data_IF_994416806858
#
_entry.id   IF_994416806858
#
_cell.length_a   1.000
_cell.length_b   1.000
_cell.length_c   1.000
_cell.angle_alpha   90.00
_cell.angle_beta   90.00
_cell.angle_gamma   90.00
#
_symmetry.space_group_name_H-M   'P 1'
#
loop_
_entity.id
_entity.type
_entity.pdbx_description
1 polymer ?
#
# COMPACT_ATOMS: atom_id res chain seq x y z
N UNK A 1 9.54 -30.13 -18.83
CA UNK A 1 9.32 -28.87 -17.96
C UNK A 1 10.34 -28.36 -17.27
N UNK A 2 10.84 -27.31 -17.44
CA UNK A 2 11.76 -26.52 -16.50
C UNK A 2 11.66 -25.42 -15.76
N UNK A 3 11.70 -25.11 -14.98
CA UNK A 3 11.15 -23.64 -14.01
C UNK A 3 12.68 -23.31 -13.25
N UNK A 4 13.07 -21.96 -12.95
CA UNK A 4 14.40 -21.73 -12.54
C UNK A 4 13.98 -20.61 -11.60
N UNK A 5 14.86 -20.66 -10.73
CA UNK A 5 15.13 -19.53 -9.78
C UNK A 5 12.98 -19.72 -9.00
N UNK A 6 13.02 -20.73 -8.51
CA UNK A 6 11.06 -20.56 -8.20
C UNK A 6 11.76 -21.46 -7.28
N UNK A 7 10.79 -20.85 -5.90
CA UNK A 7 10.36 -21.73 -4.72
C UNK A 7 9.46 -22.50 -4.77
N UNK A 8 8.27 -22.63 -5.83
CA UNK A 8 6.94 -23.79 -6.34
C UNK A 8 6.68 -23.72 -7.62
N UNK A 9 5.85 -24.70 -7.91
CA UNK A 9 5.52 -25.41 -9.43
C UNK A 9 4.31 -25.78 -9.85
N UNK A 10 3.63 -25.17 -10.44
CA UNK A 10 2.50 -25.79 -10.85
C UNK A 10 2.10 -25.96 -12.06
N UNK A 11 1.83 -26.80 -12.33
CA UNK A 11 0.89 -27.26 -13.91
C UNK A 11 -0.55 -27.10 -14.02
N UNK A 12 -0.70 -27.43 -15.21
CA UNK A 12 -2.36 -27.99 -15.25
C UNK A 12 -2.12 -28.51 -16.52
N UNK A 13 -3.26 -29.05 -17.04
CA UNK A 13 -3.84 -30.15 -17.93
C UNK A 13 -5.26 -30.66 -17.94
N UNK A 14 -5.63 -30.02 -19.03
CA UNK A 14 -7.16 -30.77 -19.57
C UNK A 14 -7.36 -30.35 -21.06
N UNK A 15 -8.16 -31.55 -21.53
CA UNK A 15 -7.91 -31.97 -22.95
C UNK A 15 -8.69 -30.80 -23.66
N UNK A 16 -9.58 -30.31 -23.11
CA UNK A 16 -10.33 -28.99 -23.55
C UNK A 16 -10.40 -28.09 -23.98
N UNK A 17 -8.85 -27.17 -23.21
CA UNK A 17 -8.55 -26.31 -22.85
C UNK A 17 -8.55 -25.20 -24.44
N UNK A 18 -8.58 -24.58 -24.38
CA UNK A 18 -8.17 -23.23 -25.52
C UNK A 18 -7.00 -22.90 -25.30
N UNK A 19 -5.61 -23.12 -25.91
CA UNK A 19 -4.49 -22.61 -25.37
C UNK A 19 -4.58 -21.30 -26.47
N UNK A 20 -3.98 -20.14 -26.05
CA UNK A 20 -3.25 -19.14 -26.82
C UNK A 20 -1.95 -18.85 -26.34
N UNK A 21 -1.21 -18.17 -27.24
CA UNK A 21 -0.08 -17.58 -26.83
C UNK A 21 0.15 -16.46 -27.81
N UNK A 22 0.46 -15.16 -26.83
CA UNK A 22 0.42 -14.20 -27.09
C UNK A 22 2.36 -13.73 -26.57
N UNK A 23 2.92 -12.20 -27.44
CA UNK A 23 4.07 -11.59 -27.20
C UNK A 23 3.51 -10.61 -26.02
N UNK A 24 4.25 -11.27 -25.17
CA UNK A 24 4.29 -9.43 -23.97
C UNK A 24 5.50 -8.99 -23.90
N UNK A 25 5.81 -7.93 -22.91
CA UNK A 25 6.93 -6.71 -23.05
C UNK A 25 7.95 -7.60 -22.63
N UNK A 26 9.31 -7.39 -23.18
CA UNK A 26 10.44 -7.88 -22.74
C UNK A 26 10.80 -8.97 -23.29
N UNK A 27 10.15 -9.49 -24.47
CA UNK A 27 10.29 -10.51 -24.79
C UNK A 27 9.41 -12.26 -24.35
N UNK A 28 8.65 -11.38 -23.31
CA UNK A 28 8.01 -12.76 -22.57
C UNK A 28 6.43 -13.32 -23.07
N UNK A 29 6.68 -14.59 -23.21
CA UNK A 29 5.64 -15.58 -23.86
C UNK A 29 4.20 -15.41 -22.41
N UNK A 30 3.67 -14.89 -23.04
CA UNK A 30 1.72 -14.86 -22.40
C UNK A 30 1.18 -15.98 -22.87
N UNK A 31 0.46 -17.17 -21.98
CA UNK A 31 -0.24 -17.85 -22.26
C UNK A 31 -1.33 -18.11 -21.83
N UNK A 32 -2.37 -18.10 -22.28
CA UNK A 32 -3.91 -18.14 -22.11
C UNK A 32 -4.60 -19.84 -22.34
N UNK A 33 -4.93 -20.36 -21.13
CA UNK A 33 -5.65 -21.49 -20.91
C UNK A 33 -6.96 -21.77 -20.28
N UNK A 34 -7.66 -21.43 -20.90
CA UNK A 34 -9.46 -21.49 -20.70
C UNK A 34 -10.42 -22.23 -21.40
N UNK A 35 -11.26 -22.82 -20.98
CA UNK A 35 -12.23 -24.07 -21.23
C UNK A 35 -13.31 -23.07 -22.38
N UNK A 36 -13.71 -23.67 -23.16
CA UNK A 36 -14.57 -22.74 -24.62
C UNK A 36 -15.30 -22.34 -24.01
N UNK A 37 -16.69 -22.21 -23.16
CA UNK A 37 -17.22 -21.21 -22.39
C UNK A 37 -16.47 -19.84 -22.09
N UNK A 38 -15.53 -20.47 -21.14
CA UNK A 38 -15.23 -18.89 -20.52
C UNK A 38 -14.49 -18.25 -21.51
N UNK A 39 -14.60 -18.28 -22.89
CA UNK A 39 -13.71 -17.08 -24.40
C UNK A 39 -14.13 -16.37 -24.14
N UNK A 40 -15.51 -15.80 -24.05
CA UNK A 40 -15.98 -14.08 -24.00
C UNK A 40 -15.50 -13.57 -22.81
N UNK A 41 -14.95 -13.92 -21.58
CA UNK A 41 -13.89 -13.63 -20.53
C UNK A 41 -12.17 -13.05 -20.60
N UNK A 42 -12.07 -14.38 -21.25
CA UNK A 42 -10.79 -14.10 -22.12
C UNK A 42 -10.24 -13.45 -22.83
N UNK A 43 -11.34 -12.69 -23.90
CA UNK A 43 -10.95 -12.21 -24.90
C UNK A 43 -10.40 -10.87 -25.00
N UNK A 44 -9.98 -10.22 -23.58
CA UNK A 44 -8.99 -9.27 -23.11
C UNK A 44 -8.05 -9.20 -22.46
N UNK A 45 -7.89 -10.59 -21.91
CA UNK A 45 -6.59 -10.85 -21.16
C UNK A 45 -5.00 -10.54 -21.51
N UNK A 46 -4.92 -10.95 -23.07
CA UNK A 46 -3.65 -10.53 -23.39
C UNK A 46 -3.26 -9.24 -23.43
N UNK A 47 -4.05 -8.64 -24.16
CA UNK A 47 -3.52 -7.19 -23.71
C UNK A 47 -3.74 -6.50 -22.46
N UNK A 48 -5.09 -7.28 -21.56
CA UNK A 48 -4.04 -6.35 -19.93
C UNK A 48 -3.12 -7.27 -19.35
N UNK A 49 -2.65 -8.57 -20.04
CA UNK A 49 -1.08 -8.98 -19.49
C UNK A 49 -0.18 -8.27 -19.99
N UNK A 50 -0.27 -7.69 -20.87
CA UNK A 50 0.87 -6.50 -21.91
C UNK A 50 0.93 -5.27 -20.60
N UNK A 51 -0.31 -5.07 -20.39
CA UNK A 51 -0.29 -4.11 -19.77
C UNK A 51 0.00 -4.00 -18.09
N UNK A 52 0.36 -5.09 -17.38
CA UNK A 52 0.40 -5.42 -16.29
C UNK A 52 2.15 -5.72 -16.67
N UNK A 53 2.49 -6.85 -17.00
CA UNK A 53 3.64 -6.64 -17.12
C UNK A 53 5.13 -5.57 -17.34
N UNK A 54 3.97 -4.07 -18.31
CA UNK A 54 4.70 -3.32 -18.48
C UNK A 54 4.52 -2.50 -17.44
N UNK A 55 3.18 -2.32 -16.47
CA UNK A 55 3.29 -1.14 -15.86
C UNK A 55 4.02 -1.67 -14.28
N UNK A 56 4.16 -2.93 -13.86
CA UNK A 56 4.33 -3.84 -12.89
C UNK A 56 5.78 -3.32 -13.35
N UNK A 57 6.43 -4.06 -14.22
CA UNK A 57 8.08 -3.81 -14.94
C UNK A 57 8.51 -2.56 -14.72
N UNK A 58 8.04 -1.40 -14.68
CA UNK A 58 8.02 -0.28 -14.48
C UNK A 58 7.85 0.55 -13.11
N UNK A 59 7.14 0.00 -12.30
CA UNK A 59 6.93 0.53 -11.16
C UNK A 59 7.93 -0.17 -9.64
N UNK A 60 7.84 -1.21 -10.05
CA UNK A 60 9.03 -2.18 -9.18
C UNK A 60 10.28 -2.81 -9.57
N UNK A 61 10.14 -3.12 -10.92
CA UNK A 61 11.36 -4.07 -11.44
C UNK A 61 10.70 -4.95 -12.60
N UNK A 62 11.80 -5.34 -13.64
CA UNK A 62 11.38 -6.16 -14.66
C UNK A 62 10.81 -7.72 -14.42
N UNK A 63 10.19 -8.50 -14.88
CA UNK A 63 9.33 -9.82 -15.18
C UNK A 63 10.60 -10.52 -15.55
N UNK A 64 11.47 -11.15 -14.39
CA UNK A 64 12.02 -11.83 -14.66
C UNK A 64 12.12 -13.08 -15.08
N UNK A 65 11.39 -14.04 -15.80
CA UNK A 65 10.69 -15.03 -16.00
C UNK A 65 10.92 -15.03 -17.87
N UNK A 66 10.97 -16.18 -18.67
CA UNK A 66 10.72 -16.14 -20.30
C UNK A 66 9.03 -16.27 -20.60
N UNK A 67 8.10 -16.67 -19.35
CA UNK A 67 6.71 -16.86 -19.54
C UNK A 67 6.16 -16.86 -19.03
N UNK A 68 4.34 -16.06 -18.87
CA UNK A 68 3.99 -16.25 -18.26
C UNK A 68 2.60 -16.90 -18.51
N UNK A 69 1.64 -17.46 -17.32
CA UNK A 69 0.07 -18.30 -18.03
C UNK A 69 -0.80 -17.59 -16.86
N UNK A 70 -2.02 -17.60 -17.71
CA UNK A 70 -2.92 -17.06 -16.74
C UNK A 70 -3.94 -18.63 -17.35
N UNK A 71 -4.06 -19.31 -16.19
CA UNK A 71 -4.74 -20.71 -16.48
C UNK A 71 -6.21 -20.49 -15.86
N UNK A 72 -7.22 -20.89 -16.51
CA UNK A 72 -8.56 -21.38 -15.50
C UNK A 72 -8.12 -23.00 -14.89
N UNK A 73 -8.58 -22.31 -13.38
CA UNK A 73 -8.37 -23.43 -12.43
C UNK A 73 -9.77 -23.54 -11.45
N UNK A 74 -9.82 -23.71 -10.67
CA UNK A 74 -11.05 -24.34 -9.49
C UNK A 74 -11.12 -23.14 -7.98
N UNK A 75 -10.03 -22.64 -8.02
CA UNK A 75 -9.89 -21.80 -6.33
C UNK A 75 -9.65 -20.44 -6.15
N UNK A 76 -10.50 -20.19 -6.90
CA UNK A 76 -11.01 -18.88 -6.54
C UNK A 76 -9.92 -17.57 -7.62
N UNK A 77 -9.15 -17.68 -7.26
CA UNK A 77 -7.44 -16.87 -7.87
C UNK A 77 -6.30 -17.80 -6.66
N UNK A 78 -5.16 -18.07 -7.24
CA UNK A 78 -4.01 -18.48 -6.66
C UNK A 78 -3.03 -18.50 -7.60
N UNK A 79 -1.68 -17.51 -7.20
CA UNK A 79 -0.70 -17.45 -7.45
C UNK A 79 0.47 -18.64 -7.30
N UNK A 80 1.23 -19.43 -8.35
CA UNK A 80 2.28 -20.18 -8.46
C UNK A 80 3.56 -18.99 -9.62
N UNK A 81 4.83 -19.74 -9.20
CA UNK A 81 6.06 -18.81 -10.23
C UNK A 81 5.44 -18.93 -11.95
N UNK A 82 5.57 -18.53 -12.57
CA UNK A 82 5.41 -17.99 -13.76
C UNK A 82 3.79 -18.71 -14.47
N UNK A 83 2.40 -19.10 -13.62
CA UNK A 83 1.55 -19.70 -13.77
C UNK A 83 0.63 -19.03 -12.19
N UNK A 84 -0.59 -18.67 -13.47
CA UNK A 84 -1.77 -18.25 -11.84
C UNK A 84 -3.15 -19.43 -12.65
N UNK A 85 -3.87 -19.61 -11.39
CA UNK A 85 -5.48 -20.55 -11.30
C UNK A 85 -6.27 -19.22 -11.29
N UNK A 86 -7.05 -18.75 -11.85
CA UNK A 86 -8.66 -18.43 -11.95
C UNK A 86 -9.95 -19.46 -12.28
N UNK A 87 -10.45 -18.92 -11.15
CA UNK A 87 -11.67 -19.72 -11.35
C UNK A 87 -12.57 -19.33 -12.83
N UNK A 88 -13.16 -20.47 -13.24
CA UNK A 88 -14.03 -20.23 -14.73
C UNK A 88 -15.58 -19.39 -14.35
N UNK A 89 -16.51 -18.63 -15.08
CA UNK A 89 -17.25 -17.93 -15.62
C UNK A 89 -17.72 -17.39 -14.31
N UNK A 90 -16.37 -15.91 -14.51
CA UNK A 90 -16.22 -14.99 -13.99
C UNK A 90 -16.52 -14.18 -15.33
N UNK A 91 -17.25 -12.62 -14.98
CA UNK A 91 -17.24 -11.92 -15.92
C UNK A 91 -16.28 -11.24 -16.05
N UNK A 92 -15.92 -10.92 -17.55
CA UNK A 92 -14.77 -9.35 -17.95
C UNK A 92 -14.10 -8.45 -16.49
N UNK A 93 -15.09 -8.17 -15.94
CA UNK A 93 -14.56 -7.29 -15.08
C UNK A 93 -14.23 -7.51 -14.04
N UNK A 94 -14.65 -8.32 -13.36
CA UNK A 94 -14.44 -9.63 -12.23
C UNK A 94 -12.65 -10.46 -12.26
N UNK A 95 -12.95 -11.28 -13.86
CA UNK A 95 -11.58 -11.69 -14.08
C UNK A 95 -10.36 -10.51 -14.25
N UNK A 96 -10.59 -9.32 -14.68
CA UNK A 96 -9.52 -7.82 -14.97
C UNK A 96 -8.91 -8.14 -13.43
N UNK A 97 -9.75 -7.85 -12.10
CA UNK A 97 -9.20 -7.64 -10.64
C UNK A 97 -8.34 -8.79 -10.81
N UNK A 98 -8.85 -9.70 -10.56
CA UNK A 98 -8.14 -10.85 -10.07
C UNK A 98 -6.92 -11.55 -10.81
N UNK A 99 -7.06 -10.98 -12.47
CA UNK A 99 -5.61 -11.33 -13.23
C UNK A 99 -4.64 -10.40 -12.39
N UNK A 100 -5.00 -9.15 -12.77
CA UNK A 100 -3.91 -8.26 -12.03
C UNK A 100 -3.30 -8.81 -10.48
N UNK A 101 -4.23 -9.17 -9.75
CA UNK A 101 -3.46 -9.62 -8.40
C UNK A 101 -2.84 -10.82 -8.41
N UNK A 102 -3.32 -11.56 -9.31
CA UNK A 102 -2.46 -12.84 -9.37
C UNK A 102 -1.30 -12.52 -10.12
N UNK A 103 -1.40 -11.90 -10.94
CA UNK A 103 -0.07 -11.96 -11.65
C UNK A 103 0.67 -10.81 -11.16
N UNK A 104 0.70 -9.90 -10.22
CA UNK A 104 1.39 -8.96 -9.04
C UNK A 104 2.60 -9.67 -8.63
N UNK A 105 1.51 -10.68 -7.49
CA UNK A 105 2.14 -11.86 -6.99
C UNK A 105 3.34 -12.72 -7.68
N UNK A 106 3.92 -12.50 -8.89
CA UNK A 106 4.86 -12.78 -9.42
C UNK A 106 6.08 -11.51 -8.70
N UNK A 107 5.94 -10.66 -8.43
CA UNK A 107 6.90 -9.51 -8.08
C UNK A 107 6.93 -9.66 -6.40
N UNK A 108 5.62 -9.80 -5.05
CA UNK A 108 4.92 -10.09 -4.18
C UNK A 108 5.34 -11.50 -3.96
N UNK A 109 5.73 -12.15 -3.88
CA UNK A 109 5.56 -13.90 -3.22
C UNK A 109 6.73 -14.61 -4.83
N UNK A 110 6.25 -14.35 -5.62
CA UNK A 110 7.45 -15.36 -6.91
C UNK A 110 8.45 -14.87 -6.64
N UNK A 111 9.29 -13.43 -6.91
CA UNK A 111 10.39 -13.01 -6.86
C UNK A 111 10.86 -12.92 -5.36
N UNK A 112 10.41 -11.85 -4.79
CA UNK A 112 10.43 -11.38 -3.38
C UNK A 112 9.50 -12.62 -2.43
N UNK A 113 10.23 -13.96 -2.31
CA UNK A 113 9.50 -14.55 -1.76
C UNK A 113 9.51 -14.39 0.12
N UNK A 114 8.53 -13.80 0.60
CA UNK A 114 8.09 -13.34 1.68
C UNK A 114 7.93 -14.52 2.46
N UNK A 115 7.75 -14.81 3.76
CA UNK A 115 7.31 -15.68 4.41
C UNK A 115 6.04 -15.74 4.74
N UNK A 116 4.80 -15.76 3.50
CA UNK A 116 3.27 -15.16 3.93
C UNK A 116 2.59 -15.96 5.17
N UNK A 117 3.27 -17.68 6.13
CA UNK A 117 2.39 -17.54 7.15
C UNK A 117 2.52 -16.82 8.42
N UNK A 118 3.82 -16.02 7.95
CA UNK A 118 3.71 -15.25 9.18
C UNK A 118 3.78 -13.50 9.17
N UNK A 119 3.59 -13.43 7.83
CA UNK A 119 3.74 -11.87 7.14
C UNK A 119 2.88 -11.81 6.12
N UNK A 120 1.99 -12.50 6.04
CA UNK A 120 0.94 -12.51 5.16
C UNK A 120 0.25 -10.73 4.52
N UNK A 121 0.65 -9.88 4.86
CA UNK A 121 0.39 -8.56 4.42
C UNK A 121 1.86 -8.08 3.64
N UNK A 122 2.89 -8.80 3.48
CA UNK A 122 4.02 -8.13 2.30
C UNK A 122 3.80 -8.81 1.03
N UNK A 123 2.96 -10.25 1.22
CA UNK A 123 2.77 -10.87 0.32
C UNK A 123 1.35 -10.21 -0.09
N UNK A 124 0.70 -10.62 0.12
CA UNK A 124 -1.14 -9.97 -0.03
C UNK A 124 -1.53 -8.40 -0.38
N UNK A 125 -0.77 -7.82 0.90
CA UNK A 125 -1.26 -6.30 0.76
C UNK A 125 -0.19 -5.54 0.12
N UNK A 126 1.13 -6.18 -0.27
CA UNK A 126 2.02 -5.56 -1.53
C UNK A 126 1.22 -5.73 -2.59
N UNK A 127 0.40 -6.76 -3.19
CA UNK A 127 0.53 -7.20 -4.48
C UNK A 127 -1.42 -6.40 -4.51
N UNK A 128 -1.78 -6.20 -3.62
CA UNK A 128 -3.13 -5.46 -3.64
C UNK A 128 -2.69 -3.73 -3.67
N UNK A 129 -1.66 -3.34 -3.20
CA UNK A 129 -0.91 -2.09 -3.18
C UNK A 129 -0.67 -1.88 -4.78
N UNK A 130 0.14 -2.99 -5.86
CA UNK A 130 0.23 -2.54 -6.57
C UNK A 130 -1.19 -2.67 -7.86
N UNK A 131 -1.58 -3.53 -7.38
CA UNK A 131 -2.93 -3.87 -7.99
C UNK A 131 -3.83 -2.76 -8.57
N UNK A 132 -4.18 -2.04 -6.75
CA UNK A 132 -5.30 -1.04 -6.81
C UNK A 132 -4.48 0.02 -7.62
N UNK A 133 -3.94 0.41 -7.55
CA UNK A 133 -2.73 1.44 -8.51
C UNK A 133 -2.65 1.38 -9.93
N UNK A 134 -2.40 -0.01 -10.27
CA UNK A 134 -2.99 -0.43 -11.90
C UNK A 134 -4.40 -0.15 -12.64
N UNK A 135 -5.79 -0.72 -11.30
CA UNK A 135 -6.57 -0.64 -11.84
C UNK A 135 -7.23 1.15 -11.98
N UNK A 136 -6.86 1.61 -10.88
CA UNK A 136 -7.01 2.94 -10.88
C UNK A 136 -6.35 3.82 -12.48
N UNK A 137 -5.06 3.32 -13.17
CA UNK A 137 -4.55 3.80 -13.54
C UNK A 137 -5.50 3.51 -15.29
N UNK A 138 -5.39 1.89 -15.18
CA UNK A 138 -6.34 1.54 -16.25
C UNK A 138 -8.11 2.20 -16.42
N UNK A 139 -8.75 2.86 -15.02
CA UNK A 139 -9.86 3.41 -15.04
C UNK A 139 -9.54 4.89 -15.33
N UNK A 140 -8.54 5.30 -16.13
CA UNK A 140 -8.24 6.75 -15.94
C UNK A 140 -8.27 7.43 -14.97
N UNK A 141 -8.06 6.73 -13.72
CA UNK A 141 -8.53 7.56 -12.31
C UNK A 141 -6.98 7.95 -11.48
N UNK A 142 -6.75 8.92 -10.57
CA UNK A 142 -5.41 8.53 -10.01
C UNK A 142 -5.56 7.91 -8.74
N UNK A 143 -4.04 7.34 -8.72
CA UNK A 143 -3.62 6.61 -7.56
C UNK A 143 -4.55 6.94 -6.13
N UNK A 144 -5.19 5.87 -5.54
CA UNK A 144 -6.16 6.34 -4.72
C UNK A 144 -6.25 5.03 -3.90
N UNK A 145 -5.75 4.94 -2.59
CA UNK A 145 -5.63 3.69 -1.56
C UNK A 145 -6.30 3.87 -0.41
N UNK A 146 -6.99 5.53 0.02
CA UNK A 146 -8.03 5.65 0.92
C UNK A 146 -8.88 4.39 1.81
N UNK A 147 -9.13 3.91 0.26
CA UNK A 147 -10.41 2.46 0.68
C UNK A 147 -9.73 1.50 1.81
N UNK A 148 -8.43 0.98 1.44
CA UNK A 148 -7.92 0.15 2.16
C UNK A 148 -7.57 0.84 4.07
N UNK A 149 -6.99 1.72 3.50
CA UNK A 149 -6.88 2.89 5.23
C UNK A 149 -8.17 2.82 5.58
N UNK A 150 -8.85 3.52 5.05
CA UNK A 150 -10.48 3.75 5.89
C UNK A 150 -11.11 1.98 6.18
N UNK A 151 -10.60 0.73 5.20
CA UNK A 151 -10.88 -0.51 5.85
C UNK A 151 -10.34 -0.86 7.50
N UNK A 152 -8.98 -0.43 7.42
CA UNK A 152 -8.17 -0.96 8.59
C UNK A 152 -8.50 0.26 9.58
N UNK A 153 -8.85 1.20 9.37
CA UNK A 153 -9.30 1.94 10.65
C UNK A 153 -10.92 1.68 11.31
N UNK A 154 -11.56 0.98 10.37
CA UNK A 154 -12.52 0.64 10.48
C UNK A 154 -12.46 -0.90 11.59
N UNK A 155 -11.29 -1.76 10.79
CA UNK A 155 -11.00 -3.43 11.38
C UNK A 155 -10.11 -3.12 12.98
N UNK A 156 -9.56 -2.07 13.11
CA UNK A 156 -8.95 -1.55 14.46
C UNK A 156 -9.97 -1.22 15.37
N UNK A 157 -10.94 -0.94 15.14
CA UNK A 157 -12.41 -0.24 16.08
C UNK A 157 -12.91 -1.71 16.51
N UNK A 158 -12.74 -2.47 15.71
CA UNK A 158 -13.72 -4.18 16.23
C UNK A 158 -13.13 -4.81 16.98
N UNK A 159 -14.34 -5.19 18.04
CA UNK A 159 -13.53 -5.91 18.83
C UNK A 159 -13.05 -7.47 18.32
N UNK A 160 -12.01 -8.07 18.98
CA UNK A 160 -11.17 -8.66 18.90
C UNK A 160 -9.96 -8.57 17.34
N UNK A 161 -9.82 -7.60 17.45
CA UNK A 161 -8.40 -7.11 15.94
C UNK A 161 -7.66 -7.48 16.86
N UNK A 162 -6.93 -8.15 15.96
CA UNK A 162 -5.16 -8.35 16.01
C UNK A 162 -4.32 -8.09 15.21
N UNK A 163 -3.29 -7.50 15.66
CA UNK A 163 -2.08 -7.16 14.97
C UNK A 163 -1.63 -7.59 13.71
N UNK A 164 -1.40 -6.60 12.61
CA UNK A 164 -1.02 -7.59 11.53
C UNK A 164 -0.20 -8.22 10.87
N UNK A 165 0.85 -8.39 12.19
CA UNK A 165 1.82 -9.15 12.01
C UNK A 165 1.26 -10.99 12.68
N UNK A 166 0.09 -11.24 12.67
CA UNK A 166 -0.46 -12.06 13.30
C UNK A 166 0.01 -13.32 12.60
N UNK A 167 0.54 -14.14 13.16
CA UNK A 167 0.68 -15.26 11.87
C UNK A 167 -0.62 -15.81 11.18
N UNK A 168 -0.70 -16.36 9.78
CA UNK A 168 -1.83 -16.54 9.17
C UNK A 168 -3.05 -17.75 9.85
N UNK A 169 -2.16 -18.82 10.81
CA UNK A 169 -3.37 -20.00 11.04
C UNK A 169 -3.72 -18.96 12.32
N UNK A 170 -2.94 -18.22 13.22
CA UNK A 170 -3.52 -17.44 14.45
C UNK A 170 -4.83 -16.14 14.01
N UNK A 171 -5.35 -16.23 12.85
CA UNK A 171 -6.14 -15.10 13.37
C UNK A 171 -7.18 -16.04 13.55
N UNK A 172 -8.40 -15.17 14.01
CA UNK A 172 -9.60 -15.32 14.69
C UNK A 172 -10.75 -15.83 13.45
N UNK A 173 -10.83 -15.59 12.27
CA UNK A 173 -11.50 -16.07 11.69
C UNK A 173 -11.20 -15.37 10.11
N UNK A 174 -11.29 -16.15 9.07
CA UNK A 174 -11.01 -15.39 7.72
C UNK A 174 -11.16 -13.87 7.23
N UNK A 175 -12.59 -13.75 8.17
CA UNK A 175 -12.65 -12.37 7.24
C UNK A 175 -10.98 -11.10 8.53
N UNK A 176 -11.18 -11.64 9.22
CA UNK A 176 -9.36 -10.85 9.89
C UNK A 176 -8.78 -11.36 9.53
N UNK A 177 -8.28 -12.42 8.98
CA UNK A 177 -7.18 -12.68 8.37
C UNK A 177 -7.19 -11.66 6.89
N UNK A 178 -8.34 -11.44 6.23
CA UNK A 178 -8.20 -11.08 4.71
C UNK A 178 -8.19 -9.97 5.11
N UNK A 179 -8.50 -9.21 5.95
CA UNK A 179 -8.74 -7.57 5.59
C UNK A 179 -7.45 -7.56 6.45
N UNK A 180 -6.91 -8.06 7.44
CA UNK A 180 -5.22 -7.80 7.57
C UNK A 180 -4.03 -8.20 6.47
N UNK A 181 -4.16 -8.88 5.75
CA UNK A 181 -3.43 -9.41 4.51
C UNK A 181 -3.14 -8.24 3.74
N UNK A 182 -4.66 -7.97 3.22
CA UNK A 182 -5.00 -7.94 1.65
C UNK A 182 -4.81 -6.06 2.14
N UNK A 183 -5.58 -5.80 2.90
CA UNK A 183 -6.14 -4.25 3.01
C UNK A 183 -4.82 -3.38 3.98
N UNK A 184 -4.24 -4.55 4.63
CA UNK A 184 -2.67 -3.90 6.08
C UNK A 184 -1.64 -3.40 5.22
N UNK A 185 -1.70 -4.47 4.22
CA UNK A 185 -0.18 -4.15 3.53
C UNK A 185 -0.16 -3.39 2.81
N UNK A 186 -1.22 -3.16 2.46
CA UNK A 186 -1.78 -1.65 0.89
C UNK A 186 -1.68 -0.35 1.81
N UNK A 187 -2.00 -0.62 3.63
CA UNK A 187 -2.28 -0.13 3.97
C UNK A 187 -0.74 1.20 4.34
N UNK A 188 -0.08 -0.10 4.52
CA UNK A 188 1.44 -0.25 5.17
C UNK A 188 2.03 1.00 3.78
N UNK A 189 2.02 0.60 2.57
CA UNK A 189 2.95 1.19 1.70
C UNK A 189 2.25 2.36 1.30
N UNK A 190 0.70 2.70 1.16
CA UNK A 190 0.26 4.16 1.53
C UNK A 190 0.41 4.79 2.08
N UNK A 191 1.00 4.34 3.65
CA UNK A 191 1.22 5.26 4.56
C UNK A 191 2.72 5.27 4.74
N UNK A 192 3.50 4.80 4.11
CA UNK A 192 4.74 4.97 3.97
C UNK A 192 4.84 5.74 2.80
N UNK A 193 4.02 6.62 2.07
CA UNK A 193 4.10 7.27 1.05
C UNK A 193 3.50 8.60 1.62
N UNK A 194 2.66 8.88 2.88
CA UNK A 194 2.16 10.27 3.31
C UNK A 194 3.78 10.10 4.38
N UNK A 195 4.43 9.12 4.93
CA UNK A 195 5.41 9.84 6.13
C UNK A 195 6.73 10.36 5.20
N UNK A 196 7.48 9.45 3.98
CA UNK A 196 8.42 9.80 2.99
C UNK A 196 8.16 10.48 2.25
N UNK A 197 6.97 10.55 1.43
CA UNK A 197 6.39 10.85 0.30
C UNK A 197 6.88 9.83 -0.82
N UNK A 198 5.66 9.77 -1.93
CA UNK A 198 5.26 8.98 -2.74
C UNK A 198 6.40 8.46 -3.73
N UNK A 199 7.03 9.65 -3.96
CA UNK A 199 8.52 9.22 -4.94
C UNK A 199 9.31 8.65 -3.93
N UNK A 200 9.45 8.65 -2.83
CA UNK A 200 10.80 8.00 -1.71
C UNK A 200 10.48 6.75 -1.65
N UNK A 201 9.37 6.21 -1.56
CA UNK A 201 8.52 5.18 -1.30
C UNK A 201 8.25 4.05 -2.57
N UNK A 202 8.67 4.78 -3.75
CA UNK A 202 8.38 3.99 -4.88
C UNK A 202 9.85 4.22 -5.36
N UNK A 203 10.92 4.47 -5.12
CA UNK A 203 12.32 4.28 -5.41
C UNK A 203 12.33 3.59 -4.01
N UNK A 204 12.23 3.15 -3.09
CA UNK A 204 12.48 1.89 -1.91
C UNK A 204 12.19 0.86 -2.65
N UNK A 205 10.48 0.55 -3.20
CA UNK A 205 10.13 -0.40 -3.27
C UNK A 205 10.82 -1.20 -4.95
N UNK A 206 11.64 -0.36 -5.45
CA UNK A 206 12.52 -0.24 -6.88
C UNK A 206 14.05 -0.76 -6.40
N UNK A 207 14.20 -0.28 -5.22
CA UNK A 207 15.49 -1.23 -4.37
C UNK A 207 15.41 -2.19 -3.81
N UNK A 208 13.74 -2.54 -3.30
CA UNK A 208 14.08 -3.66 -2.27
C UNK A 208 13.93 -4.89 -3.25
N UNK A 209 12.96 -4.42 -4.39
CA UNK A 209 12.78 -5.50 -5.52
C UNK A 209 14.76 -5.67 -6.01
N UNK A 210 15.07 -4.99 -6.37
CA UNK A 210 16.89 -5.26 -7.01
C UNK A 210 17.39 -5.63 -5.85
N UNK A 211 17.50 -5.68 -4.52
CA UNK A 211 18.47 -6.33 -3.27
C UNK A 211 17.90 -7.33 -2.86
N UNK A 212 16.76 -7.81 -3.12
CA UNK A 212 15.50 -9.09 -2.53
C UNK A 212 15.22 -10.09 -3.64
N UNK A 213 15.12 -9.53 -5.23
CA UNK A 213 14.80 -10.53 -5.88
C UNK A 213 15.43 -12.22 -5.85
N UNK A 214 14.66 -12.81 -6.13
CA UNK A 214 14.81 -14.11 -5.80
C UNK A 214 15.56 -14.80 -4.33
N UNK A 215 15.58 -14.04 -3.48
CA UNK A 215 15.32 -13.87 -2.19
C UNK A 215 14.29 -14.37 -1.07
N UNK A 216 14.07 -14.45 0.46
CA UNK A 216 13.21 -14.50 1.37
C UNK A 216 13.04 -13.21 2.42
N UNK A 217 12.97 -12.04 2.00
CA UNK A 217 13.00 -11.19 2.57
C UNK A 217 11.77 -10.75 3.71
N UNK A 218 12.28 -10.16 4.50
CA UNK A 218 11.27 -10.06 6.36
C UNK A 218 10.94 -8.97 6.66
N UNK A 219 9.71 -8.44 7.18
CA UNK A 219 9.60 -7.02 7.50
C UNK A 219 11.45 -6.17 7.96
N UNK A 220 12.17 -6.29 8.76
CA UNK A 220 13.35 -5.70 8.54
C UNK A 220 13.73 -5.24 7.39
N UNK A 221 13.37 -5.82 6.37
CA UNK A 221 14.26 -6.02 4.55
C UNK A 221 13.76 -4.23 4.32
N UNK A 222 12.53 -4.58 4.12
CA UNK A 222 11.95 -3.67 3.71
C UNK A 222 11.88 -2.36 4.59
N UNK A 223 12.02 -2.50 6.05
CA UNK A 223 12.48 -1.23 6.79
C UNK A 223 13.45 -0.30 6.69
N UNK A 224 14.03 -1.35 6.75
CA UNK A 224 15.59 -1.30 6.46
C UNK A 224 16.15 -0.21 4.69
N UNK A 225 15.38 -0.96 3.59
CA UNK A 225 15.39 -0.29 2.52
C UNK A 225 14.81 1.27 2.93
N UNK A 226 13.58 1.68 3.46
CA UNK A 226 12.69 2.88 3.47
C UNK A 226 13.40 3.55 4.19
N UNK A 227 14.19 3.50 5.65
CA UNK A 227 15.03 3.70 6.11
C UNK A 227 16.93 4.86 4.92
N UNK A 228 16.94 3.39 4.71
CA UNK A 228 18.43 4.39 4.03
C UNK A 228 18.13 4.33 2.64
N UNK A 229 17.22 4.52 2.32
CA UNK A 229 16.58 5.45 0.97
C UNK A 229 15.86 6.63 1.17
N UNK A 230 15.25 7.14 2.33
CA UNK A 230 14.59 8.04 2.96
C UNK A 230 15.98 8.82 3.87
N UNK A 231 16.71 8.31 4.83
CA UNK A 231 17.22 8.84 5.59
C UNK A 231 16.49 8.97 7.24
N UNK A 232 15.67 8.47 7.40
CA UNK A 232 14.57 8.62 7.96
C UNK A 232 14.53 7.41 9.27
N UNK A 233 14.66 7.00 10.14
CA UNK A 233 13.81 6.10 11.20
C UNK A 233 12.32 5.53 11.07
N UNK A 234 12.22 4.44 10.86
CA UNK A 234 11.35 3.49 11.04
C UNK A 234 10.84 2.96 12.17
N UNK A 235 11.25 2.48 12.50
CA UNK A 235 10.87 1.57 13.66
C UNK A 235 9.58 1.96 14.60
N UNK A 236 9.94 3.42 14.72
CA UNK A 236 8.07 3.50 15.51
C UNK A 236 7.08 3.12 14.24
N UNK A 237 7.27 3.28 13.36
CA UNK A 237 6.36 2.93 12.20
C UNK A 237 5.89 1.54 11.82
N UNK A 238 6.94 0.51 12.09
CA UNK A 238 6.64 -0.95 11.16
C UNK A 238 5.93 -1.39 12.93
N UNK A 239 6.63 -1.40 13.70
CA UNK A 239 6.09 -1.61 15.33
C UNK A 239 4.73 -1.14 15.46
N UNK A 240 4.76 0.32 15.52
CA UNK A 240 3.11 0.33 15.70
C UNK A 240 2.07 0.04 14.45
N UNK A 241 2.20 0.10 13.60
CA UNK A 241 1.26 -0.44 12.53
C UNK A 241 1.16 -2.55 12.48
N UNK A 242 2.32 -3.15 12.69
CA UNK A 242 2.35 -4.18 12.38
C UNK A 242 2.00 -5.02 13.63
N UNK A 243 2.64 -4.78 15.05
CA UNK A 243 2.78 -5.32 16.00
C UNK A 243 1.60 -4.75 17.13
N UNK A 244 0.87 -4.03 16.50
CA UNK A 244 -0.31 -3.36 17.86
C UNK A 244 -1.32 -3.19 17.18
N UNK A 245 -2.94 -2.81 17.42
CA UNK A 245 -4.00 -2.13 17.31
C UNK A 245 -4.10 -1.30 17.97
N UNK A 246 -3.32 -0.22 18.22
CA UNK A 246 -3.28 1.34 18.35
C UNK A 246 -3.93 2.04 16.93
N UNK A 247 -4.85 2.88 16.98
CA UNK A 247 -5.50 3.86 17.03
C UNK A 247 -5.03 5.50 16.57
N UNK A 248 -4.89 5.78 15.25
CA UNK A 248 -4.73 7.26 15.50
C UNK A 248 -6.09 8.13 15.63
N UNK A 249 -5.77 9.40 16.37
CA UNK A 249 -6.98 10.34 16.99
C UNK A 249 -5.97 11.82 17.10
N UNK A 250 -6.12 12.61 16.41
CA UNK A 250 -5.39 13.59 15.73
C UNK A 250 -6.44 15.25 16.34
N UNK A 251 -6.48 16.29 16.70
CA UNK A 251 -7.73 16.82 16.84
C UNK A 251 -7.28 18.56 16.83
N UNK A 252 -7.87 19.59 16.02
CA UNK A 252 -7.83 21.00 16.43
C UNK A 252 -7.98 21.50 17.50
N UNK A 253 -7.56 21.56 18.78
CA UNK A 253 -7.81 21.64 20.31
C UNK A 253 -8.25 22.81 20.26
N UNK A 254 -7.56 24.21 19.84
CA UNK A 254 -8.01 25.50 19.65
C UNK A 254 -7.30 26.39 18.62
N UNK A 255 -7.84 27.54 18.40
CA UNK A 255 -7.16 28.65 17.74
C UNK A 255 -7.18 29.78 17.85
N UNK A 256 -6.36 30.41 18.41
CA UNK A 256 -6.32 31.99 19.01
C UNK A 256 -5.65 32.92 17.95
N UNK A 257 -5.84 34.36 18.42
CA UNK A 257 -4.80 34.88 17.49
C UNK A 257 -4.91 36.53 18.40
N UNK A 258 -3.46 36.92 19.07
CA UNK A 258 -3.40 37.93 19.60
C UNK A 258 -1.96 38.60 18.83
N UNK A 259 -2.43 40.19 19.05
CA UNK A 259 -1.84 41.01 18.07
C UNK A 259 -1.14 40.62 16.74
N UNK A 260 -2.06 40.12 16.06
CA UNK A 260 -1.74 39.75 14.45
C UNK A 260 -0.81 38.06 14.34
N UNK A 261 -0.72 37.30 15.57
CA UNK A 261 0.09 36.20 15.57
C UNK A 261 -0.89 35.32 15.97
N UNK A 262 -1.29 34.38 15.04
CA UNK A 262 -2.03 33.23 15.91
C UNK A 262 -1.41 32.04 16.40
N UNK A 263 -1.93 31.40 17.47
CA UNK A 263 -1.22 30.23 17.97
C UNK A 263 -2.57 28.71 17.68
N UNK A 264 -2.26 27.91 17.11
CA UNK A 264 -3.11 27.01 16.84
C UNK A 264 -2.27 25.91 17.75
N UNK A 265 -3.00 25.11 18.75
CA UNK A 265 -3.12 24.09 19.49
C UNK A 265 -3.68 22.89 18.68
N UNK A 266 -2.67 21.98 18.37
CA UNK A 266 -3.45 20.34 18.26
C UNK A 266 -3.31 19.38 19.59
N UNK A 267 -3.68 18.23 19.36
CA UNK A 267 -4.01 17.43 20.91
C UNK A 267 -3.89 16.07 19.71
N UNK A 268 -2.87 14.88 20.32
CA UNK A 268 -3.23 13.50 20.23
C UNK A 268 -4.38 13.00 20.88
N UNK A 269 -5.33 12.29 20.56
CA UNK A 269 -6.45 11.74 20.96
C UNK A 269 -6.27 10.23 21.22
N UNK A 270 -5.70 9.43 20.13
CA UNK A 270 -5.16 8.06 19.88
C UNK A 270 -4.46 8.05 20.46
N UNK A 271 -4.07 6.69 20.69
CA UNK A 271 -2.47 5.99 21.09
C UNK A 271 -1.62 5.79 19.91
N UNK A 272 -1.77 5.85 18.65
CA UNK A 272 -0.98 5.90 17.31
C UNK A 272 -0.35 7.02 17.46
N UNK A 273 1.09 7.49 17.46
CA UNK A 273 1.44 8.50 16.89
C UNK A 273 2.26 8.37 15.68
N UNK A 274 2.09 9.73 14.52
CA UNK A 274 2.46 9.98 12.86
C UNK A 274 2.90 11.13 12.99
N UNK A 275 3.18 12.04 12.01
CA UNK A 275 3.84 12.84 11.22
C UNK A 275 2.24 13.53 10.99
N UNK A 276 2.42 14.47 11.22
CA UNK A 276 0.90 15.50 10.59
C UNK A 276 1.40 16.35 9.37
N UNK A 277 0.69 16.35 8.18
CA UNK A 277 0.50 17.76 7.31
C UNK A 277 -0.65 18.45 7.66
N UNK A 278 -0.43 19.88 7.87
CA UNK A 278 -1.71 20.86 8.10
C UNK A 278 -1.66 21.61 7.33
N UNK A 279 -3.16 21.80 7.21
CA UNK A 279 -3.33 23.14 6.36
C UNK A 279 -3.94 24.75 7.24
N UNK A 280 -3.19 25.08 7.21
CA UNK A 280 -3.37 26.55 7.12
C UNK A 280 -4.34 27.55 6.28
N UNK A 281 -5.58 28.04 6.13
CA UNK A 281 -5.81 29.39 5.47
C UNK A 281 -5.69 30.69 6.42
N UNK A 282 -5.32 31.55 5.95
CA UNK A 282 -5.44 32.82 6.49
C UNK A 282 -6.19 33.87 5.77
N UNK A 283 -6.88 35.05 6.59
CA UNK A 283 -7.62 35.84 6.72
C UNK A 283 -7.89 36.60 5.43
N UNK A 284 -6.45 36.61 4.92
CA UNK A 284 -6.21 36.89 3.00
C UNK A 284 -7.05 35.81 2.34
N UNK A 285 -7.31 34.90 2.31
CA UNK A 285 -7.46 33.37 1.77
C UNK A 285 -6.75 32.51 1.60
N UNK A 286 -5.05 33.32 1.46
CA UNK A 286 -3.79 32.16 1.15
C UNK A 286 -3.93 31.37 2.04
N UNK A 287 -3.04 30.15 1.79
CA UNK A 287 -3.11 28.92 2.63
C UNK A 287 -1.66 28.63 2.78
N UNK A 288 -1.73 27.99 3.96
CA UNK A 288 0.14 27.37 4.05
C UNK A 288 0.03 26.24 4.64
N UNK A 289 0.56 25.04 3.85
CA UNK A 289 1.42 23.63 4.78
C UNK A 289 2.12 23.71 5.27
N UNK A 290 1.90 22.68 6.40
CA UNK A 290 3.13 22.86 7.69
C UNK A 290 3.11 21.32 7.99
N UNK A 291 4.28 20.46 7.59
CA UNK A 291 4.47 19.49 8.09
C UNK A 291 4.93 19.46 9.28
N UNK A 292 5.05 18.63 10.40
CA UNK A 292 5.49 18.26 11.53
C UNK A 292 5.48 16.60 11.87
N UNK A 293 6.93 16.88 11.94
CA UNK A 293 7.54 15.29 11.69
C UNK A 293 7.19 14.87 13.49
N UNK A 294 7.44 13.53 13.83
CA UNK A 294 7.56 12.95 15.02
C UNK A 294 9.12 12.98 15.14
N UNK A 295 9.05 12.82 16.51
CA UNK A 295 10.55 13.10 16.87
C UNK A 295 11.48 11.59 17.00
N UNK A 296 10.81 10.12 17.19
CA UNK A 296 11.41 9.28 16.43
C UNK A 296 11.88 9.16 15.44
N UNK A 297 11.62 10.23 14.26
CA UNK A 297 11.74 10.22 12.55
C UNK A 297 13.38 10.43 12.91
N UNK A 298 13.81 11.55 13.33
CA UNK A 298 15.08 11.68 13.69
C UNK A 298 15.63 12.57 12.28
N UNK A 299 14.41 12.61 11.78
CA UNK A 299 14.28 13.78 10.15
C UNK A 299 12.94 14.13 10.57
N UNK A 300 12.76 14.41 8.90
CA UNK A 300 11.56 15.15 8.11
C UNK A 300 11.52 14.45 6.14
N UNK A 301 10.32 13.74 5.82
CA UNK A 301 9.99 13.75 4.50
C UNK A 301 10.46 15.36 3.56
N UNK A 302 11.18 15.18 2.69
CA UNK A 302 11.20 15.86 1.41
C UNK A 302 9.67 16.75 1.38
N UNK A 303 9.75 17.45 1.89
CA UNK A 303 8.45 18.91 1.14
C UNK A 303 8.42 19.98 0.17
N UNK A 304 7.88 20.61 -0.41
CA UNK A 304 7.75 21.49 -1.66
C UNK A 304 8.57 23.02 -0.81
N UNK A 305 9.24 23.75 -1.22
CA UNK A 305 9.68 24.62 -0.25
C UNK A 305 8.91 25.87 -0.30
N UNK A 306 7.61 25.44 -0.38
CA UNK A 306 6.57 26.35 -0.10
C UNK A 306 5.75 25.81 1.18
N UNK A 307 6.25 24.83 1.44
CA UNK A 307 5.78 24.55 2.98
C UNK A 307 6.72 24.53 4.32
N UNK A 308 6.06 24.94 5.12
CA UNK A 308 7.45 24.67 6.14
C UNK A 308 7.31 23.24 7.03
N UNK A 309 8.72 22.87 7.27
CA UNK A 309 8.66 22.30 8.69
C UNK A 309 8.63 22.70 9.89
N UNK A 310 7.86 22.16 10.64
CA UNK A 310 7.66 22.44 11.93
C UNK A 310 8.60 21.64 13.18
N UNK A 311 8.74 21.71 13.92
CA UNK A 311 9.70 21.15 15.22
C UNK A 311 8.87 20.02 14.96
N UNK A 312 10.00 18.88 15.44
CA UNK A 312 9.24 17.70 15.41
C UNK A 312 8.48 17.53 16.78
N UNK A 313 7.27 16.60 16.87
CA UNK A 313 6.62 16.70 17.83
C UNK A 313 6.78 14.99 18.32
N UNK A 314 7.49 15.50 20.14
CA UNK A 314 7.92 14.57 20.56
C UNK A 314 6.77 13.19 20.92
N UNK A 315 6.82 11.96 21.30
CA UNK A 315 5.55 11.18 21.75
C UNK A 315 5.03 11.22 23.04
N UNK A 316 6.07 11.94 23.91
CA UNK A 316 5.37 11.77 25.59
C UNK A 316 4.64 13.39 25.64
N UNK A 317 4.57 14.16 24.89
CA UNK A 317 3.78 15.49 24.49
C UNK A 317 2.56 15.05 24.21
N UNK A 318 1.38 15.40 24.31
CA UNK A 318 -0.52 14.46 24.11
C UNK A 318 -0.51 15.92 23.50
N UNK A 319 -0.02 17.60 24.00
CA UNK A 319 -0.41 18.55 22.80
C UNK A 319 0.76 19.21 22.01
N UNK A 320 0.66 20.01 20.86
CA UNK A 320 1.62 20.34 19.70
C UNK A 320 1.23 21.75 19.69
N UNK A 321 2.06 22.75 20.07
CA UNK A 321 1.56 24.17 19.98
C UNK A 321 2.16 24.62 18.49
N UNK A 322 1.58 25.14 17.45
CA UNK A 322 2.21 26.28 15.88
C UNK A 322 1.60 27.59 16.55
N UNK A 323 2.94 28.57 16.23
CA UNK A 323 2.38 30.27 16.58
C UNK A 323 2.61 30.41 14.87
N UNK A 324 1.90 31.37 14.56
CA UNK A 324 1.91 31.38 12.90
C UNK A 324 1.85 32.87 12.83
N UNK A 325 2.48 33.38 12.41
CA UNK A 325 2.73 34.99 11.28
C UNK A 325 1.08 35.15 10.70
N UNK A 326 0.39 36.21 11.31
CA UNK A 326 -0.65 36.49 10.28
C UNK A 326 -2.18 35.86 11.38
N UNK A 327 -3.27 35.91 10.95
CA UNK A 327 -4.53 35.57 11.21
C UNK A 327 -5.23 34.27 10.77
N UNK A 328 -4.76 32.89 11.46
CA UNK A 328 -5.34 31.98 10.47
C UNK A 328 -6.85 31.97 10.79
N UNK A 329 -7.81 31.69 10.35
CA UNK A 329 -9.36 31.20 9.96
C UNK A 329 -9.92 29.89 9.92
N UNK A 330 -8.61 29.03 9.29
CA UNK A 330 -8.96 27.56 9.50
C UNK A 330 -7.79 27.01 9.62
N UNK A 331 -7.96 25.55 10.17
CA UNK A 331 -7.16 24.62 10.32
C UNK A 331 -7.23 23.13 10.04
N UNK A 332 -6.82 22.64 9.36
CA UNK A 332 -7.20 21.43 8.97
C UNK A 332 -6.17 20.45 8.67
N UNK A 333 -5.77 18.96 9.92
CA UNK A 333 -5.19 17.83 9.74
C UNK A 333 -5.47 16.88 8.82
N UNK A 334 -4.31 16.65 8.38
CA UNK A 334 -4.65 15.48 6.98
C UNK A 334 -5.52 16.02 5.93
N UNK A 335 -5.27 17.32 4.90
CA UNK A 335 -6.07 17.72 3.98
C UNK A 335 -6.62 17.00 3.19
N UNK A 336 -5.69 16.31 2.79
CA UNK A 336 -5.78 15.51 1.61
C UNK A 336 -6.38 13.59 1.85
N UNK A 337 -6.98 13.32 3.22
CA UNK A 337 -7.57 12.29 3.72
C UNK A 337 -6.58 11.30 4.00
N UNK A 338 -5.46 10.86 3.61
CA UNK A 338 -4.70 9.74 3.67
C UNK A 338 -4.47 9.17 4.70
N UNK A 339 -4.70 9.67 6.24
CA UNK A 339 -4.08 9.25 7.29
C UNK A 339 -4.85 8.27 7.89
N UNK A 340 -4.53 6.97 8.89
CA UNK A 340 -5.66 6.31 9.64
C UNK A 340 -6.50 7.15 10.64
N UNK A 341 -6.36 8.40 10.58
CA UNK A 341 -7.34 9.00 11.68
C UNK A 341 -8.70 8.64 11.50
N UNK A 342 -9.38 8.30 12.76
CA UNK A 342 -10.29 7.54 12.51
C UNK A 342 -11.59 8.88 13.23
N UNK A 343 -11.29 9.68 13.64
CA UNK A 343 -12.15 10.72 14.24
C UNK A 343 -11.98 11.84 13.17
N UNK A 344 -12.28 12.04 11.78
CA UNK A 344 -12.25 13.11 10.85
C UNK A 344 -13.13 14.94 11.08
N UNK A 345 -13.70 14.36 12.31
CA UNK A 345 -14.55 15.44 12.62
C UNK A 345 -13.83 16.28 13.31
N UNK A 346 -12.99 15.99 14.32
CA UNK A 346 -12.15 16.77 14.96
C UNK A 346 -10.93 17.81 14.35
N UNK A 347 -10.62 16.85 13.28
CA UNK A 347 -9.46 17.69 12.01
C UNK A 347 -9.56 18.66 11.74
N UNK A 348 -10.79 19.46 11.69
CA UNK A 348 -11.15 21.21 10.99
C UNK A 348 -11.55 21.75 11.97
N UNK A 349 -10.90 22.64 11.90
CA UNK A 349 -11.59 23.89 13.00
C UNK A 349 -11.07 25.20 12.41
#
# INVERSE_FOLDING_TARGET
FRAENVHDFAWVADRDYIHEAHDGPGGVKVHLLYQPDAAPGYASQAELMRNILSYFGERVGPYAWPQMTVAQGGDGGMEYPMITLITGGRQAGQLRGVTIHETAHMWFYGMLGSNESDYAWMDEGFTEFITTALENRLDGKPEDHRAATQTIVQYLGMPGAVPLSTPSDHFPTNRFYSVSAYMGGEMILEQLGLVLGDEVRDRGLRRYYREYRFRHPQPADIERVMEEESGVQLDWFFWQLTQTTRRMDYAVDSVGTTNGQSTVRLKRVGDLFFPLDVRLTMTDGSTRMVTIPTGEMFGAKAVPTSWTVAPAWGWPHPTYTLNVPGTVTKVEIDPDGRSLDYDRSNNVR
#
